data_IF_270718807193
#
_entry.id   IF_270718807193
#
_cell.length_a   1.000
_cell.length_b   1.000
_cell.length_c   1.000
_cell.angle_alpha   90.00
_cell.angle_beta   90.00
_cell.angle_gamma   90.00
#
_symmetry.space_group_name_H-M   'P 1'
#
loop_
_entity.id
_entity.type
_entity.pdbx_description
1 polymer ?
#
# COMPACT_ATOMS: atom_id res chain seq x y z
N UNK A 1 -22.16 28.09 -2.46
CA UNK A 1 -20.72 27.77 -3.41
C UNK A 1 -19.66 26.57 -3.34
N UNK A 2 -20.35 25.59 -4.44
CA UNK A 2 -19.94 23.87 -3.95
C UNK A 2 -18.73 23.75 -3.71
N UNK A 3 -17.72 23.43 -2.71
CA UNK A 3 -16.49 22.99 -3.17
C UNK A 3 -16.20 22.18 -4.12
N UNK A 4 -16.30 21.81 -5.08
CA UNK A 4 -16.45 21.29 -6.86
C UNK A 4 -15.79 22.45 -7.58
N UNK A 5 -15.94 23.69 -7.33
CA UNK A 5 -14.95 24.22 -8.17
C UNK A 5 -14.05 24.97 -7.86
N UNK A 6 -13.61 24.86 -6.67
CA UNK A 6 -12.19 24.73 -6.45
C UNK A 6 -10.88 23.37 -6.90
N UNK A 7 -11.73 22.20 -7.08
CA UNK A 7 -10.74 21.52 -7.36
C UNK A 7 -10.44 21.78 -8.90
N UNK A 8 -11.38 22.08 -9.88
CA UNK A 8 -11.48 22.11 -11.17
C UNK A 8 -10.02 23.40 -11.41
N UNK A 9 -9.89 24.51 -10.57
CA UNK A 9 -9.56 25.25 -11.11
C UNK A 9 -7.89 24.81 -11.12
N UNK A 10 -7.33 24.27 -10.13
CA UNK A 10 -5.66 23.88 -10.25
C UNK A 10 -5.23 22.60 -11.18
N UNK A 11 -6.17 21.76 -11.87
CA UNK A 11 -6.27 20.80 -12.38
C UNK A 11 -6.28 20.97 -14.16
N UNK A 12 -6.94 22.30 -14.21
CA UNK A 12 -6.76 23.07 -15.67
C UNK A 12 -5.97 23.63 -16.45
N UNK A 13 -5.28 23.87 -15.14
CA UNK A 13 -3.84 25.11 -15.32
C UNK A 13 -2.10 23.86 -16.18
N UNK A 14 -2.58 23.01 -15.91
CA UNK A 14 -1.98 22.05 -16.58
C UNK A 14 -1.41 21.91 -17.72
N UNK A 15 -1.08 22.92 -18.57
CA UNK A 15 -1.04 22.83 -20.33
C UNK A 15 -1.44 24.12 -20.98
N UNK A 16 -2.31 25.28 -20.33
CA UNK A 16 -2.15 26.44 -21.17
C UNK A 16 -1.32 27.13 -20.98
N UNK A 17 -0.95 28.63 -21.76
CA UNK A 17 -0.39 29.77 -21.45
C UNK A 17 -1.69 30.25 -20.57
N UNK A 18 -1.55 30.50 -19.18
CA UNK A 18 -2.31 31.21 -18.16
C UNK A 18 -2.72 32.66 -18.59
N UNK A 19 -3.86 33.26 -19.22
CA UNK A 19 -4.00 34.74 -19.20
C UNK A 19 -4.40 35.45 -17.94
N UNK A 20 -3.72 36.56 -17.93
CA UNK A 20 -3.11 37.59 -16.75
C UNK A 20 -4.17 37.21 -15.72
N UNK A 21 -5.49 36.92 -15.84
CA UNK A 21 -6.53 37.41 -15.04
C UNK A 21 -6.24 35.84 -13.91
N UNK A 22 -5.74 35.01 -14.77
CA UNK A 22 -6.09 33.24 -14.14
C UNK A 22 -4.55 33.55 -12.90
N UNK A 23 -3.31 33.91 -13.11
CA UNK A 23 -2.40 33.88 -12.94
C UNK A 23 -2.71 34.80 -11.42
N UNK A 24 -3.22 36.15 -11.56
CA UNK A 24 -3.39 36.66 -10.33
C UNK A 24 -4.43 35.94 -9.33
N UNK A 25 -5.63 34.96 -10.04
CA UNK A 25 -6.52 34.32 -9.13
C UNK A 25 -5.42 33.27 -8.15
N UNK A 26 -4.11 33.07 -8.99
CA UNK A 26 -3.82 31.69 -8.06
C UNK A 26 -3.18 32.50 -6.57
N UNK A 27 -3.03 33.71 -6.39
CA UNK A 27 -3.01 34.31 -5.28
C UNK A 27 -3.91 34.15 -4.40
N UNK A 28 -4.69 33.79 -4.48
CA UNK A 28 -5.91 33.92 -3.67
C UNK A 28 -5.89 32.27 -3.12
N UNK A 29 -5.64 31.84 -3.33
CA UNK A 29 -5.99 30.24 -3.63
C UNK A 29 -5.35 29.94 -1.92
N UNK A 30 -6.45 29.11 -1.26
CA UNK A 30 -5.87 28.81 0.17
C UNK A 30 -5.05 28.18 0.42
N UNK A 31 -4.17 28.72 1.38
CA UNK A 31 -2.75 27.67 1.75
C UNK A 31 -3.01 26.22 2.08
N UNK A 32 -4.45 26.11 2.17
CA UNK A 32 -4.47 24.70 2.51
C UNK A 32 -5.07 23.64 1.34
N UNK A 33 -5.53 24.19 0.43
CA UNK A 33 -5.71 23.94 -1.03
C UNK A 33 -4.30 23.53 -1.58
N UNK A 34 -3.16 24.47 -1.61
CA UNK A 34 -1.95 24.69 -2.18
C UNK A 34 -1.54 23.26 -1.76
N UNK A 35 -1.70 23.00 -0.14
CA UNK A 35 -0.91 21.73 0.79
C UNK A 35 -1.54 20.75 0.06
N UNK A 36 -2.81 20.55 -0.29
CA UNK A 36 -3.22 19.73 -0.51
C UNK A 36 -3.07 18.94 -2.11
N UNK A 37 -2.17 20.14 -3.16
CA UNK A 37 -1.99 19.69 -4.05
C UNK A 37 -0.49 18.99 -4.27
N UNK A 38 0.10 19.78 -3.21
CA UNK A 38 1.36 19.65 -3.38
C UNK A 38 1.97 17.85 -2.98
N UNK A 39 0.76 17.36 -2.43
CA UNK A 39 0.95 16.15 -2.30
C UNK A 39 0.87 15.09 -3.13
N UNK A 40 1.83 14.77 -4.04
CA UNK A 40 2.39 13.82 -5.11
C UNK A 40 1.35 12.64 -5.25
N UNK A 41 1.49 12.10 -4.08
CA UNK A 41 1.04 10.73 -3.90
C UNK A 41 -0.92 10.63 -3.64
N UNK A 42 -1.54 9.70 -4.37
CA UNK A 42 -2.43 9.83 -4.55
C UNK A 42 -3.56 9.51 -3.20
N UNK A 43 -3.10 8.59 -2.81
CA UNK A 43 -3.74 7.80 -1.60
C UNK A 43 -3.03 8.39 -0.05
N UNK A 44 -1.89 8.87 -0.20
CA UNK A 44 -1.27 9.92 0.59
C UNK A 44 -2.02 11.22 1.03
N UNK A 45 -3.39 11.68 -0.05
CA UNK A 45 -3.41 13.41 -0.09
C UNK A 45 -5.11 12.75 0.10
N UNK A 46 -5.29 11.65 0.05
CA UNK A 46 -6.52 10.55 0.27
C UNK A 46 -7.01 10.38 2.01
N UNK A 47 -5.82 9.84 2.57
CA UNK A 47 -5.71 9.67 3.95
C UNK A 47 -5.66 11.06 4.55
N UNK A 48 -4.75 11.67 4.17
CA UNK A 48 -4.38 13.47 4.63
C UNK A 48 -5.71 14.07 4.80
N UNK A 49 -6.74 14.13 3.50
CA UNK A 49 -7.96 14.72 3.52
C UNK A 49 -9.03 14.19 4.53
N UNK A 50 -9.25 13.14 5.14
CA UNK A 50 -9.99 12.50 5.84
C UNK A 50 -8.93 12.34 7.02
N UNK A 51 -8.15 12.41 7.38
CA UNK A 51 -7.42 12.88 8.73
C UNK A 51 -7.78 14.38 9.21
N UNK A 52 -7.49 15.28 8.62
CA UNK A 52 -7.83 16.67 8.23
C UNK A 52 -9.37 16.70 8.39
N UNK A 53 -10.30 16.44 7.89
CA UNK A 53 -11.87 16.43 8.24
C UNK A 53 -12.38 15.56 9.30
N UNK A 54 -11.24 14.80 9.49
CA UNK A 54 -11.88 14.19 10.91
C UNK A 54 -11.34 15.32 11.63
N UNK A 55 -10.49 15.92 11.79
CA UNK A 55 -10.11 16.59 12.86
C UNK A 55 -10.95 18.16 13.34
N UNK A 56 -11.36 18.42 11.87
CA UNK A 56 -12.30 19.47 11.60
C UNK A 56 -13.33 19.37 12.08
N UNK A 57 -14.12 18.25 11.75
CA UNK A 57 -15.38 17.74 11.95
C UNK A 57 -15.63 17.71 13.72
N UNK A 58 -14.54 16.81 14.68
CA UNK A 58 -13.98 16.77 16.20
C UNK A 58 -14.76 18.18 16.36
N UNK A 59 -14.18 19.39 16.22
CA UNK A 59 -14.08 20.50 16.48
C UNK A 59 -15.20 21.37 16.00
N UNK A 60 -15.51 21.08 15.13
CA UNK A 60 -17.05 21.81 14.01
C UNK A 60 -16.46 23.11 13.65
N UNK A 61 -15.70 23.20 13.14
CA UNK A 61 -14.55 23.68 12.00
C UNK A 61 -15.02 23.76 10.91
N UNK A 62 -15.75 24.92 10.49
CA UNK A 62 -16.55 25.12 8.92
C UNK A 62 -15.50 25.41 7.74
N UNK A 63 -14.52 26.59 8.27
CA UNK A 63 -13.42 26.66 7.45
C UNK A 63 -11.82 26.60 7.48
N UNK A 64 -11.43 26.58 6.66
CA UNK A 64 -10.06 26.40 6.73
C UNK A 64 -9.19 27.23 7.64
N UNK A 65 -9.53 28.67 7.35
CA UNK A 65 -8.71 29.61 8.09
C UNK A 65 -8.79 29.59 9.88
N UNK A 66 -9.78 28.63 10.22
CA UNK A 66 -9.46 28.35 11.97
C UNK A 66 -8.71 27.28 12.04
N UNK A 67 -8.23 26.97 11.14
CA UNK A 67 -6.66 26.35 11.57
C UNK A 67 -5.38 27.33 12.06
N UNK A 68 -5.71 28.69 11.93
CA UNK A 68 -4.90 29.68 12.42
C UNK A 68 -5.15 29.77 13.93
N UNK A 69 -5.91 29.13 14.72
CA UNK A 69 -6.54 29.43 16.05
C UNK A 69 -6.39 27.83 16.79
N UNK A 70 -5.48 26.94 16.17
CA UNK A 70 -5.14 25.78 16.93
C UNK A 70 -4.09 25.90 17.50
N UNK A 71 -4.56 25.65 18.86
CA UNK A 71 -3.00 25.44 20.08
C UNK A 71 -3.26 24.01 20.03
N UNK A 72 -1.73 23.82 20.88
CA UNK A 72 -1.24 22.44 20.92
C UNK A 72 -2.46 21.59 21.77
N UNK A 73 -2.80 22.13 22.98
CA UNK A 73 -4.18 21.94 24.04
C UNK A 73 -4.93 21.07 23.15
N UNK A 74 -5.81 21.82 21.40
CA UNK A 74 -7.18 21.31 20.60
C UNK A 74 -5.96 20.32 19.84
N UNK A 75 -5.04 19.94 20.05
CA UNK A 75 -4.18 18.21 19.66
C UNK A 75 -4.32 17.12 20.30
N UNK A 76 -4.29 18.03 21.79
CA UNK A 76 -3.83 16.94 22.93
C UNK A 76 -5.47 16.48 23.41
N UNK A 77 -6.29 17.28 23.12
CA UNK A 77 -7.62 17.00 23.52
C UNK A 77 -8.18 15.78 22.18
N UNK A 78 -7.57 16.05 20.74
CA UNK A 78 -8.30 15.26 19.71
C UNK A 78 -7.65 14.11 20.09
N UNK A 79 -5.85 13.82 20.04
CA UNK A 79 -5.65 12.65 20.37
C UNK A 79 -5.95 11.99 21.60
N UNK A 80 -6.14 12.64 22.95
CA UNK A 80 -7.51 11.89 23.50
C UNK A 80 -8.75 11.13 23.58
N UNK A 81 -9.36 12.02 22.53
CA UNK A 81 -10.90 11.37 21.94
C UNK A 81 -10.64 10.12 20.68
N UNK A 82 -9.31 10.16 20.21
CA UNK A 82 -9.13 9.03 19.29
C UNK A 82 -8.70 8.17 20.66
N UNK A 83 -7.64 8.00 21.49
CA UNK A 83 -7.57 7.24 21.79
C UNK A 83 -8.69 6.44 22.73
N UNK A 84 -9.82 7.43 23.42
CA UNK A 84 -11.04 6.90 23.96
C UNK A 84 -12.16 6.16 22.99
N UNK A 85 -12.05 6.55 21.25
CA UNK A 85 -12.47 5.83 20.58
C UNK A 85 -11.67 4.70 20.42
N UNK A 86 -11.20 4.43 20.42
CA UNK A 86 -9.96 3.04 20.49
C UNK A 86 -9.43 2.77 19.13
N UNK A 87 -8.38 3.98 18.70
CA UNK A 87 -8.51 3.88 17.40
C UNK A 87 -6.12 3.44 17.98
N UNK A 88 -6.60 2.58 16.79
CA UNK A 88 -4.59 2.15 16.93
C UNK A 88 -3.66 3.08 17.21
N UNK A 89 -2.42 2.95 17.95
CA UNK A 89 -1.22 3.74 17.95
C UNK A 89 -0.83 4.09 16.30
N UNK A 90 -0.77 3.22 15.50
CA UNK A 90 -0.51 3.51 13.63
C UNK A 90 -1.62 4.81 13.52
N UNK A 91 -2.66 4.82 13.89
CA UNK A 91 -3.92 5.26 13.68
C UNK A 91 -3.48 6.95 13.76
N UNK A 92 -3.52 7.09 14.92
CA UNK A 92 -3.11 8.17 16.05
C UNK A 92 -1.83 8.75 15.42
N UNK A 93 -0.75 7.91 15.02
CA UNK A 93 0.18 8.59 14.66
C UNK A 93 0.43 9.46 13.32
N UNK A 94 -0.49 8.54 12.18
CA UNK A 94 -0.64 8.67 11.20
C UNK A 94 -1.79 10.29 11.44
N UNK A 95 -2.66 10.27 11.65
CA UNK A 95 -3.47 11.46 12.13
C UNK A 95 -2.69 12.84 12.31
N UNK A 96 -2.23 12.31 13.09
CA UNK A 96 -1.25 13.58 13.94
C UNK A 96 0.14 14.03 12.67
N UNK A 97 0.26 13.29 11.98
CA UNK A 97 1.51 13.25 10.78
C UNK A 97 0.48 14.22 9.87
N UNK A 98 -0.35 13.93 9.33
CA UNK A 98 -1.31 14.56 8.46
C UNK A 98 -1.10 15.94 9.01
N UNK A 99 -1.96 16.03 10.22
CA UNK A 99 -1.46 17.79 11.30
C UNK A 99 -0.52 18.42 11.18
N UNK A 100 0.61 17.43 11.54
CA UNK A 100 1.88 18.46 11.39
C UNK A 100 2.60 18.69 9.90
N UNK A 101 2.10 17.76 9.07
CA UNK A 101 2.24 17.95 7.51
C UNK A 101 1.97 19.50 7.06
N UNK A 102 0.54 19.46 7.23
CA UNK A 102 -0.30 21.25 6.84
C UNK A 102 0.07 22.04 8.14
N UNK A 103 0.58 22.03 9.23
CA UNK A 103 0.88 23.22 9.99
C UNK A 103 2.73 23.54 9.74
N UNK A 104 3.32 22.52 9.06
CA UNK A 104 4.33 22.87 8.52
C UNK A 104 4.38 23.93 7.45
N UNK A 105 3.13 23.57 6.22
CA UNK A 105 3.28 23.95 4.89
C UNK A 105 2.51 25.60 5.67
N UNK A 106 1.46 25.55 6.59
CA UNK A 106 0.99 27.15 7.67
C UNK A 106 2.19 28.19 8.10
N UNK A 107 3.26 27.02 8.17
CA UNK A 107 4.05 27.96 8.79
C UNK A 107 4.98 28.34 7.62
N UNK A 108 5.33 27.78 6.79
CA UNK A 108 6.39 27.97 5.69
C UNK A 108 5.46 29.25 4.61
N UNK A 109 4.07 29.73 4.48
CA UNK A 109 3.50 30.25 4.07
C UNK A 109 3.54 31.14 4.64
N UNK A 110 3.55 31.66 5.89
CA UNK A 110 3.66 32.48 7.17
C UNK A 110 1.86 32.57 7.79
N UNK A 111 1.53 31.32 7.24
CA UNK A 111 -0.13 31.89 8.15
C UNK A 111 -0.44 30.99 9.00
N UNK A 112 0.85 30.64 9.91
CA UNK A 112 1.08 31.04 11.58
C UNK A 112 2.38 30.63 11.56
N UNK A 113 2.55 30.98 13.30
CA UNK A 113 4.27 31.09 13.69
C UNK A 113 4.63 30.28 14.07
N UNK A 114 4.13 29.02 14.32
CA UNK A 114 4.54 27.70 14.93
C UNK A 114 3.37 26.73 14.55
N UNK A 115 4.05 25.25 14.24
CA UNK A 115 3.69 24.21 14.42
C UNK A 115 2.94 23.66 15.76
N UNK A 116 1.75 23.58 16.21
CA UNK A 116 0.87 22.85 17.12
C UNK A 116 1.18 21.63 17.48
N UNK A 117 1.28 20.75 16.22
CA UNK A 117 1.67 19.72 16.39
C UNK A 117 3.11 19.13 17.26
N UNK A 118 3.86 19.95 16.89
CA UNK A 118 5.29 19.86 17.68
C UNK A 118 5.31 19.57 18.93
N UNK A 119 5.67 18.17 19.43
CA UNK A 119 5.83 18.40 21.15
C UNK A 119 4.80 17.59 21.49
N UNK A 120 4.37 17.49 20.73
CA UNK A 120 2.46 16.42 21.01
C UNK A 120 2.98 14.75 21.13
N UNK A 121 3.11 14.56 22.05
CA UNK A 121 3.41 13.21 22.77
C UNK A 121 2.88 12.16 21.21
N UNK A 122 3.73 11.48 20.72
CA UNK A 122 3.06 10.36 20.07
C UNK A 122 2.48 9.04 20.85
N UNK A 123 1.68 7.99 20.57
CA UNK A 123 1.17 7.13 20.98
C UNK A 123 2.92 5.84 20.80
N UNK A 124 3.37 5.21 21.54
CA UNK A 124 4.40 4.05 21.33
C UNK A 124 4.11 3.37 19.81
N UNK A 125 4.03 3.22 18.71
CA UNK A 125 4.20 1.67 18.32
C UNK A 125 4.80 0.46 18.57
N UNK A 126 3.70 -0.32 19.02
CA UNK A 126 4.37 -1.45 19.21
C UNK A 126 5.15 -2.22 18.35
N UNK A 127 6.24 -2.39 18.61
CA UNK A 127 7.38 -3.24 18.23
C UNK A 127 7.32 -4.67 18.20
N UNK A 128 6.55 -5.19 18.78
CA UNK A 128 6.14 -6.31 18.87
C UNK A 128 6.05 -7.37 17.57
N UNK A 129 5.66 -8.62 17.03
CA UNK A 129 5.71 -9.09 15.94
C UNK A 129 4.51 -8.66 15.31
N UNK A 130 4.54 -8.94 14.14
CA UNK A 130 3.76 -8.04 13.04
C UNK A 130 2.25 -8.69 13.21
N UNK A 131 1.36 -7.48 13.61
CA UNK A 131 0.11 -7.78 13.40
C UNK A 131 -0.55 -8.30 12.45
N UNK A 132 -0.07 -8.73 11.44
CA UNK A 132 -0.38 -9.60 10.36
C UNK A 132 -0.21 -11.03 10.49
N UNK A 133 -0.88 -11.59 10.65
CA UNK A 133 -1.05 -13.46 10.55
C UNK A 133 -0.06 -13.82 9.48
N UNK A 134 0.45 -14.70 9.84
CA UNK A 134 0.93 -15.38 8.51
C UNK A 134 0.40 -16.76 8.65
N UNK A 135 -0.56 -17.60 7.54
CA UNK A 135 -0.88 -18.70 7.89
C UNK A 135 0.38 -20.07 7.33
N UNK A 136 -0.39 -20.89 8.04
CA UNK A 136 0.44 -22.45 7.53
C UNK A 136 0.28 -22.96 6.25
N UNK A 137 1.69 -23.12 6.06
CA UNK A 137 1.93 -24.07 4.90
C UNK A 137 0.67 -24.51 4.06
N UNK A 138 0.22 -25.83 4.94
CA UNK A 138 -1.30 -26.38 4.21
C UNK A 138 -2.44 -25.67 4.23
N UNK A 139 -2.73 -24.48 4.59
CA UNK A 139 -3.68 -23.67 4.15
C UNK A 139 -2.94 -22.92 2.82
N UNK A 140 -1.83 -22.55 3.28
CA UNK A 140 -1.52 -21.55 1.69
C UNK A 140 -1.51 -22.16 0.66
N UNK A 141 -1.37 -24.02 0.70
CA UNK A 141 -1.63 -24.86 -0.67
C UNK A 141 -2.88 -24.68 -0.74
N UNK A 142 -3.71 -24.75 0.33
CA UNK A 142 -5.48 -25.17 -0.10
C UNK A 142 -5.67 -23.47 -0.46
N UNK A 143 -5.22 -22.31 -0.13
CA UNK A 143 -5.56 -21.36 -1.02
C UNK A 143 -5.35 -21.26 -2.54
N UNK A 144 -3.86 -21.56 -2.68
CA UNK A 144 -2.72 -21.52 -4.29
C UNK A 144 -4.28 -22.27 -5.30
N UNK A 145 -4.67 -23.08 -4.89
CA UNK A 145 -5.64 -24.18 -5.53
C UNK A 145 -7.30 -24.29 -5.22
N UNK A 146 -7.42 -22.97 -4.43
CA UNK A 146 -9.11 -22.87 -4.45
C UNK A 146 -9.61 -22.31 -5.70
N UNK A 147 -8.71 -21.50 -6.57
CA UNK A 147 -9.53 -21.06 -7.83
C UNK A 147 -9.74 -21.95 -8.87
N UNK A 148 -10.75 -22.44 -9.37
CA UNK A 148 -11.13 -23.65 -10.36
C UNK A 148 -10.27 -23.46 -11.65
N UNK A 149 -9.64 -24.18 -12.17
CA UNK A 149 -8.66 -24.45 -13.67
C UNK A 149 -9.98 -24.19 -14.84
N UNK A 150 -10.91 -24.54 -15.07
CA UNK A 150 -11.83 -24.28 -16.16
C UNK A 150 -12.35 -23.93 -16.84
N UNK A 151 -11.50 -22.39 -15.64
CA UNK A 151 -12.44 -21.23 -16.22
C UNK A 151 -11.39 -20.02 -16.44
N UNK A 152 -10.93 -19.09 -17.07
CA UNK A 152 -10.76 -17.86 -17.33
C UNK A 152 -10.12 -17.16 -15.79
N UNK A 153 -11.15 -16.74 -15.45
CA UNK A 153 -11.27 -15.81 -13.98
C UNK A 153 -10.30 -16.57 -13.40
N UNK A 154 -10.35 -18.03 -12.50
CA UNK A 154 -9.85 -19.23 -12.08
C UNK A 154 -8.61 -19.49 -12.44
N UNK A 155 -7.85 -19.32 -13.78
CA UNK A 155 -6.52 -19.18 -13.92
C UNK A 155 -6.02 -18.29 -13.22
N UNK A 156 -6.78 -17.07 -13.96
CA UNK A 156 -5.92 -15.62 -13.38
C UNK A 156 -6.23 -15.89 -11.70
N UNK A 157 -6.70 -15.87 -11.23
CA UNK A 157 -6.62 -15.76 -9.79
C UNK A 157 -5.86 -16.74 -9.07
N UNK A 158 -5.75 -17.89 -10.03
CA UNK A 158 -4.54 -18.99 -9.53
C UNK A 158 -3.01 -17.85 -9.60
N UNK A 159 -2.78 -17.77 -10.23
CA UNK A 159 -1.48 -16.83 -11.20
C UNK A 159 -1.29 -15.66 -10.01
N UNK A 160 -2.58 -14.59 -9.72
CA UNK A 160 -2.52 -14.10 -8.96
C UNK A 160 -1.74 -14.31 -7.38
N UNK A 161 -2.16 -15.59 -6.95
CA UNK A 161 -1.92 -15.84 -5.52
C UNK A 161 -0.99 -16.77 -5.37
N UNK A 162 -0.26 -17.06 -6.74
CA UNK A 162 1.17 -17.81 -6.70
C UNK A 162 1.89 -16.70 -6.76
N UNK A 163 1.96 -15.32 -7.49
CA UNK A 163 2.40 -14.21 -7.34
C UNK A 163 2.67 -13.77 -6.39
N UNK A 164 1.77 -13.41 -5.48
CA UNK A 164 1.36 -13.20 -3.96
C UNK A 164 2.37 -13.92 -2.97
N UNK A 165 2.03 -15.42 -3.10
CA UNK A 165 2.99 -16.60 -2.06
C UNK A 165 4.04 -16.54 -2.59
N UNK A 166 3.90 -16.71 -3.63
CA UNK A 166 5.04 -17.23 -3.65
C UNK A 166 6.47 -16.13 -3.92
N UNK A 167 6.23 -14.74 -4.22
CA UNK A 167 7.20 -13.37 -4.26
C UNK A 167 6.93 -11.89 -3.69
N UNK A 168 6.08 -12.60 -2.49
CA UNK A 168 5.93 -11.69 -1.46
C UNK A 168 5.33 -10.29 -1.73
N UNK A 169 5.02 -9.78 -3.29
CA UNK A 169 4.65 -8.53 -3.77
C UNK A 169 3.56 -7.98 -2.81
N UNK A 170 4.01 -6.70 -2.90
CA UNK A 170 1.84 -5.52 -2.58
C UNK A 170 1.48 -5.86 -3.47
N UNK A 171 0.11 -5.96 -3.31
CA UNK A 171 -0.94 -5.86 -4.03
C UNK A 171 -0.82 -4.68 -5.41
N UNK A 172 -0.68 -3.69 -5.15
CA UNK A 172 -0.36 -2.30 -5.72
C UNK A 172 0.95 -2.83 -7.16
N UNK A 173 2.11 -3.28 -6.29
CA UNK A 173 3.31 -4.08 -7.02
C UNK A 173 2.53 -4.85 -8.33
N UNK A 174 1.95 -5.87 -8.16
CA UNK A 174 1.10 -6.72 -8.18
C UNK A 174 0.40 -6.08 -9.87
N UNK A 175 -0.49 -5.04 -9.50
CA UNK A 175 -1.61 -4.77 -10.29
C UNK A 175 -1.03 -3.80 -11.20
N UNK A 176 0.18 -3.22 -10.98
CA UNK A 176 0.91 -2.54 -11.68
C UNK A 176 2.22 -4.12 -13.01
N UNK A 177 2.00 -5.01 -12.87
CA UNK A 177 2.82 -5.78 -13.50
C UNK A 177 2.23 -5.74 -15.38
N UNK A 178 3.01 -5.66 -16.01
CA UNK A 178 2.91 -5.40 -17.58
C UNK A 178 3.03 -7.02 -17.84
N UNK A 179 2.38 -7.66 -19.17
CA UNK A 179 3.65 -8.58 -19.57
C UNK A 179 4.76 -8.55 -19.68
N UNK A 180 5.21 -7.71 -20.68
CA UNK A 180 7.06 -7.39 -20.50
C UNK A 180 7.72 -7.31 -19.27
N UNK A 181 6.73 -7.44 -18.06
CA UNK A 181 7.81 -7.80 -17.06
C UNK A 181 7.78 -8.63 -16.38
N UNK A 182 7.41 -10.06 -17.26
CA UNK A 182 7.99 -11.20 -17.04
C UNK A 182 9.11 -11.76 -17.97
N UNK A 183 10.59 -11.53 -17.10
CA UNK A 183 11.62 -11.12 -18.69
C UNK A 183 12.81 -12.29 -17.78
N UNK A 184 13.42 -12.69 -18.96
CA UNK A 184 14.63 -13.83 -18.77
C UNK A 184 15.76 -12.48 -18.33
N UNK A 185 16.08 -13.11 -17.03
CA UNK A 185 17.97 -12.41 -17.30
C UNK A 185 18.63 -13.76 -16.77
N UNK A 186 19.84 -13.83 -17.71
CA UNK A 186 20.68 -14.85 -17.27
C UNK A 186 20.55 -16.11 -16.83
N UNK A 187 19.71 -16.77 -17.88
CA UNK A 187 18.92 -17.83 -18.15
C UNK A 187 17.74 -18.16 -17.07
N UNK A 188 17.65 -17.37 -16.39
CA UNK A 188 16.19 -17.10 -15.13
C UNK A 188 15.33 -16.14 -15.26
N UNK A 189 14.35 -16.52 -15.27
CA UNK A 189 12.93 -15.89 -15.59
C UNK A 189 13.10 -15.23 -13.91
N UNK A 190 12.65 -13.72 -14.58
CA UNK A 190 11.84 -12.53 -13.16
C UNK A 190 11.10 -11.96 -13.59
N UNK A 191 10.50 -11.52 -12.51
CA UNK A 191 9.18 -10.82 -12.58
C UNK A 191 9.93 -9.24 -12.14
N UNK A 192 10.00 -7.80 -13.59
CA UNK A 192 10.55 -6.45 -13.27
C UNK A 192 8.91 -5.76 -12.50
N UNK A 193 9.50 -5.51 -10.63
CA UNK A 193 8.52 -5.11 -10.12
C UNK A 193 9.01 -3.30 -9.45
N UNK A 194 8.12 -3.03 -9.78
CA UNK A 194 7.75 -1.14 -9.69
C UNK A 194 7.45 -1.21 -8.53
N UNK A 195 8.03 -0.61 -7.51
CA UNK A 195 8.16 -0.42 -6.22
C UNK A 195 7.63 1.77 -5.71
N UNK A 196 7.27 1.66 -4.59
CA UNK A 196 7.16 3.18 -4.30
C UNK A 196 8.20 4.18 -4.90
N UNK A 197 8.27 5.22 -5.25
CA UNK A 197 8.92 6.00 -5.37
C UNK A 197 9.92 6.09 -7.21
N UNK A 198 9.32 4.99 -7.56
CA UNK A 198 10.16 4.84 -9.00
C UNK A 198 10.84 3.66 -8.91
N UNK A 199 11.82 3.31 -7.73
CA UNK A 199 12.32 1.77 -7.45
C UNK A 199 12.21 0.57 -8.40
N UNK A 200 12.92 0.30 -8.93
CA UNK A 200 12.98 -1.10 -10.03
C UNK A 200 13.50 -2.25 -9.04
N UNK A 201 13.02 -3.52 -9.20
CA UNK A 201 13.69 -4.77 -8.63
C UNK A 201 13.39 -5.66 -9.14
N UNK A 202 14.33 -7.09 -9.41
CA UNK A 202 13.79 -7.77 -10.28
C UNK A 202 14.24 -9.12 -9.33
N UNK A 203 12.71 -9.90 -9.44
CA UNK A 203 12.99 -10.95 -8.18
C UNK A 203 12.38 -12.37 -9.17
N UNK A 204 13.40 -12.86 -8.74
CA UNK A 204 13.42 -14.77 -9.81
C UNK A 204 12.03 -15.21 -9.71
N UNK A 205 11.52 -15.46 -10.64
CA UNK A 205 10.04 -15.80 -10.71
C UNK A 205 9.75 -17.62 -10.17
N UNK A 206 9.22 -17.66 -9.45
CA UNK A 206 9.07 -18.94 -9.01
C UNK A 206 8.38 -19.78 -10.21
N UNK A 207 8.47 -21.22 -10.74
CA UNK A 207 8.44 -22.14 -11.77
C UNK A 207 7.06 -22.40 -12.33
N UNK A 208 6.03 -22.52 -10.74
CA UNK A 208 4.70 -22.74 -10.61
C UNK A 208 4.24 -21.52 -10.60
N UNK A 209 4.56 -20.59 -10.05
CA UNK A 209 4.06 -18.84 -10.42
C UNK A 209 4.27 -18.54 -12.09
N UNK A 210 5.57 -19.31 -12.50
CA UNK A 210 5.43 -18.77 -14.20
C UNK A 210 4.26 -20.14 -15.08
N UNK A 211 4.40 -21.08 -14.74
CA UNK A 211 3.13 -21.75 -15.31
C UNK A 211 1.73 -21.37 -15.45
N UNK A 212 1.40 -20.85 -13.81
CA UNK A 212 0.27 -20.33 -14.09
C UNK A 212 -0.30 -18.97 -14.78
N UNK A 213 0.87 -18.35 -14.90
CA UNK A 213 0.90 -17.09 -15.29
C UNK A 213 0.88 -17.33 -17.30
N UNK A 214 1.44 -18.16 -17.57
CA UNK A 214 1.31 -19.04 -19.03
C UNK A 214 -0.09 -18.66 -19.09
N UNK A 215 -0.20 -20.34 -18.65
CA UNK A 215 -1.46 -20.68 -18.77
C UNK A 215 -2.93 -19.57 -18.75
N UNK A 216 -3.22 -18.91 -17.86
CA UNK A 216 -3.84 -17.39 -17.62
C UNK A 216 -3.35 -16.62 -19.16
N UNK A 217 -2.43 -16.74 -19.55
CA UNK A 217 -2.17 -15.57 -20.73
C UNK A 217 -2.45 -16.52 -21.94
N UNK A 218 -2.09 -17.64 -22.05
CA UNK A 218 -2.63 -18.51 -23.03
C UNK A 218 -4.46 -18.38 -23.32
N UNK A 219 -5.27 -18.50 -22.04
CA UNK A 219 -6.63 -18.81 -22.20
C UNK A 219 -6.86 -17.40 -22.69
N UNK A 220 -6.51 -16.29 -22.13
CA UNK A 220 -7.18 -14.81 -22.06
C UNK A 220 -6.98 -14.20 -23.45
N UNK A 221 -5.41 -15.02 -24.38
CA UNK A 221 -5.48 -14.74 -25.59
C UNK A 221 -4.93 -13.02 -25.68
N UNK A 222 -4.10 -12.39 -24.28
CA UNK A 222 -3.07 -11.33 -24.59
C UNK A 222 -1.81 -11.67 -23.98
N UNK A 223 -1.36 -12.72 -24.28
CA UNK A 223 0.46 -13.04 -24.32
C UNK A 223 0.94 -11.89 -25.38
N UNK A 224 0.53 -11.02 -26.22
CA UNK A 224 1.26 -10.63 -27.35
C UNK A 224 1.38 -9.19 -27.39
N UNK A 225 0.68 -8.45 -25.90
CA UNK A 225 0.01 -7.37 -25.99
C UNK A 225 1.62 -6.95 -24.36
N UNK A 226 2.84 -6.89 -24.88
CA UNK A 226 3.18 -6.90 -23.92
C UNK A 226 3.68 -5.55 -23.42
N UNK A 227 2.78 -4.55 -23.39
CA UNK A 227 2.53 -2.85 -22.81
C UNK A 227 1.37 -3.36 -22.13
N UNK A 228 0.47 -3.89 -22.20
CA UNK A 228 -0.38 -4.67 -21.41
C UNK A 228 -0.40 -4.20 -20.58
N UNK A 229 -1.70 -4.92 -19.32
CA UNK A 229 -1.36 -5.25 -17.75
C UNK A 229 -1.44 -6.64 -18.00
N UNK A 230 -0.73 -7.22 -16.92
CA UNK A 230 -0.40 -9.20 -17.07
C UNK A 230 -2.20 -9.12 -16.24
N UNK A 231 -2.38 -9.06 -15.17
CA UNK A 231 -3.75 -9.12 -14.61
C UNK A 231 -5.06 -8.23 -15.06
N UNK A 232 -5.85 -8.75 -15.65
CA UNK A 232 -7.02 -7.65 -16.44
C UNK A 232 -8.44 -8.55 -15.71
N UNK A 233 -9.37 -7.58 -15.98
CA UNK A 233 -10.56 -7.99 -15.34
C UNK A 233 -11.28 -9.33 -16.24
N UNK A 234 -11.96 -9.87 -16.06
CA UNK A 234 -12.26 -11.12 -16.83
C UNK A 234 -13.79 -11.32 -17.36
N UNK A 235 -14.40 -10.64 -16.90
CA UNK A 235 -15.65 -9.90 -17.02
C UNK A 235 -16.60 -8.87 -16.61
N UNK A 236 -16.76 -7.54 -17.40
CA UNK A 236 -17.53 -6.69 -16.48
C UNK A 236 -18.84 -6.51 -17.38
N UNK A 237 -19.57 -6.04 -16.51
CA UNK A 237 -21.15 -6.27 -16.76
C UNK A 237 -21.59 -4.93 -17.11
N UNK A 238 -20.95 -4.11 -16.76
CA UNK A 238 -21.39 -2.46 -17.11
C UNK A 238 -21.09 -1.79 -18.17
N UNK A 239 -19.64 -2.70 -18.82
CA UNK A 239 -18.89 -1.78 -19.95
C UNK A 239 -18.62 -3.32 -20.76
N UNK A 240 -18.60 -3.40 -22.12
CA UNK A 240 -18.26 -4.07 -23.06
C UNK A 240 -16.73 -3.25 -23.44
N UNK A 241 -15.77 -3.86 -23.25
CA UNK A 241 -14.20 -2.89 -24.02
C UNK A 241 -13.50 -2.34 -22.71
N UNK A 242 -13.25 -1.95 -21.87
CA UNK A 242 -12.89 -1.90 -20.36
C UNK A 242 -12.33 -3.12 -20.03
N UNK A 243 -12.26 -4.71 -20.68
CA UNK A 243 -10.98 -5.32 -19.96
C UNK A 243 -9.48 -4.90 -20.14
N UNK A 244 -9.02 -4.25 -21.02
CA UNK A 244 -7.61 -4.31 -21.39
C UNK A 244 -7.33 -3.41 -20.32
N UNK A 245 -7.84 -2.89 -18.52
CA UNK A 245 -7.00 -2.49 -18.15
C UNK A 245 -6.54 -3.38 -16.88
N UNK A 246 -5.08 -2.78 -15.76
CA UNK A 246 -5.24 -3.76 -15.00
C UNK A 246 -6.01 -3.90 -14.11
N UNK A 247 -6.02 -4.95 -13.35
CA UNK A 247 -6.96 -4.91 -12.06
C UNK A 247 -6.43 -4.28 -10.85
N UNK A 248 -7.30 -3.45 -9.89
CA UNK A 248 -7.67 -2.58 -9.01
C UNK A 248 -7.29 -3.05 -8.10
N UNK A 249 -5.72 -2.60 -7.22
CA UNK A 249 -5.74 -3.54 -5.73
C UNK A 249 -6.89 -3.91 -4.59
N UNK A 250 -8.10 -3.12 -4.85
CA UNK A 250 -9.37 -2.94 -4.24
C UNK A 250 -9.86 -4.77 -4.60
N UNK A 251 -10.16 -4.77 -5.96
CA UNK A 251 -10.27 -6.04 -6.76
C UNK A 251 -9.31 -7.31 -6.42
N UNK A 252 -8.25 -7.11 -5.87
CA UNK A 252 -7.40 -8.04 -5.87
C UNK A 252 -7.55 -8.86 -3.84
N UNK A 253 -7.93 -7.56 -3.46
CA UNK A 253 -8.00 -7.61 -2.34
C UNK A 253 -9.66 -8.40 -2.07
N UNK A 254 -10.82 -8.22 -2.71
CA UNK A 254 -11.41 -8.61 -2.33
C UNK A 254 -12.22 -10.28 -3.23
N UNK A 255 -11.93 -9.76 -4.04
CA UNK A 255 -12.40 -11.01 -5.40
C UNK A 255 -11.93 -11.95 -5.52
N UNK A 256 -10.26 -12.03 -5.10
CA UNK A 256 -9.07 -12.78 -5.20
C UNK A 256 -8.67 -13.08 -3.41
N UNK A 257 -7.97 -12.49 -3.05
CA UNK A 257 -7.73 -13.04 -1.75
C UNK A 257 -8.80 -13.21 -0.63
N UNK A 258 -9.24 -12.35 -0.66
CA UNK A 258 -10.39 -12.57 0.77
C UNK A 258 -11.77 -13.96 0.26
N UNK A 259 -12.05 -13.75 -0.92
CA UNK A 259 -13.19 -14.71 -1.39
C UNK A 259 -12.65 -15.71 -1.38
N UNK A 260 -11.43 -16.28 -1.64
CA UNK A 260 -10.88 -17.35 -1.50
C UNK A 260 -10.77 -17.86 -0.38
N UNK A 261 -10.15 -17.19 0.88
CA UNK A 261 -10.25 -17.28 2.46
C UNK A 261 -10.93 -17.72 2.77
N UNK A 262 -12.22 -16.81 2.64
CA UNK A 262 -13.46 -17.06 3.49
C UNK A 262 -13.93 -18.82 2.59
N UNK A 263 -13.99 -18.67 1.53
CA UNK A 263 -14.42 -20.26 0.55
C UNK A 263 -13.47 -21.18 1.36
N UNK A 264 -12.84 -21.28 2.54
CA UNK A 264 -11.79 -22.21 2.35
C UNK A 264 -11.38 -22.38 3.75
N UNK A 265 -12.85 -21.62 4.08
CA UNK A 265 -12.91 -20.94 6.28
C UNK A 265 -11.31 -20.72 6.94
N UNK A 266 -10.43 -20.21 5.88
CA UNK A 266 -9.75 -19.54 6.11
C UNK A 266 -9.93 -17.98 6.85
N UNK A 267 -10.06 -17.70 8.37
CA UNK A 267 -10.59 -16.45 9.24
C UNK A 267 -9.87 -16.26 9.95
N UNK A 268 -8.54 -16.18 9.19
CA UNK A 268 -7.90 -14.99 9.84
C UNK A 268 -8.00 -13.50 10.41
N UNK A 269 -8.36 -12.88 11.34
CA UNK A 269 -8.88 -12.03 11.87
C UNK A 269 -7.90 -10.61 10.81
N UNK A 270 -8.32 -9.86 10.32
CA UNK A 270 -7.06 -8.83 9.01
C UNK A 270 -6.85 -9.58 8.00
N UNK A 271 -7.27 -11.03 7.45
CA UNK A 271 -7.02 -11.07 6.27
C UNK A 271 -7.08 -10.63 5.19
N UNK A 272 -6.09 -10.35 3.98
CA UNK A 272 -5.91 -9.62 3.02
C UNK A 272 -4.43 -9.69 2.47
N UNK A 273 -4.57 -9.01 1.37
CA UNK A 273 -2.70 -9.36 0.90
C UNK A 273 -1.46 -9.63 1.55
N UNK A 274 -1.45 -8.17 2.47
CA UNK A 274 -0.56 -8.42 3.44
C UNK A 274 -0.13 -9.88 4.10
N UNK A 275 -1.10 -10.39 4.29
CA UNK A 275 -0.95 -11.86 5.01
C UNK A 275 -0.06 -12.96 3.97
N UNK A 276 -0.38 -12.85 2.93
CA UNK A 276 0.22 -13.65 1.68
C UNK A 276 1.71 -12.78 1.82
N UNK A 277 2.08 -11.88 1.83
CA UNK A 277 3.53 -11.18 1.89
C UNK A 277 4.16 -11.66 3.26
N UNK A 278 3.39 -11.63 4.58
CA UNK A 278 3.42 -11.84 5.86
C UNK A 278 4.10 -13.26 5.57
N UNK A 279 3.01 -14.44 4.71
CA UNK A 279 3.32 -15.73 4.85
C UNK A 279 4.74 -16.02 3.79
N UNK A 280 5.09 -15.84 2.86
CA UNK A 280 6.20 -16.05 2.17
C UNK A 280 6.85 -15.18 2.69
N UNK A 281 7.20 -14.46 3.43
CA UNK A 281 8.33 -13.85 4.24
C UNK A 281 8.72 -14.57 5.78
N UNK A 282 7.75 -14.80 6.35
CA UNK A 282 7.90 -15.84 7.93
C UNK A 282 8.38 -17.20 7.07
N UNK A 283 7.88 -17.74 6.01
CA UNK A 283 7.86 -19.19 5.60
C UNK A 283 9.84 -19.20 4.81
N UNK A 284 9.69 -18.15 4.23
CA UNK A 284 11.72 -17.87 3.52
C UNK A 284 12.50 -17.68 4.84
N UNK A 285 12.07 -17.30 5.98
CA UNK A 285 12.87 -17.06 7.15
C UNK A 285 13.13 -18.61 7.87
N UNK A 286 11.58 -19.17 7.65
CA UNK A 286 11.87 -20.21 8.74
C UNK A 286 12.58 -21.67 7.70
N UNK A 287 12.75 -21.34 6.48
CA UNK A 287 12.95 -22.55 5.61
C UNK A 287 14.70 -21.91 6.01
N UNK A 288 15.34 -20.73 6.74
CA UNK A 288 16.71 -20.11 6.84
C UNK A 288 17.36 -19.30 5.68
N UNK A 289 16.23 -18.69 5.28
CA UNK A 289 16.78 -17.32 4.24
C UNK A 289 17.46 -16.35 4.78
N UNK A 290 18.65 -15.78 4.63
CA UNK A 290 19.25 -14.58 5.25
C UNK A 290 18.05 -13.36 5.09
N UNK A 291 18.05 -12.57 6.42
CA UNK A 291 16.99 -11.57 6.64
C UNK A 291 17.41 -10.46 6.10
N UNK A 292 18.20 -10.04 5.41
CA UNK A 292 19.27 -9.00 4.78
C UNK A 292 18.33 -9.29 2.97
N UNK A 293 18.93 -10.48 2.26
CA UNK A 293 18.66 -11.10 1.59
C UNK A 293 16.70 -11.09 1.41
N UNK A 294 15.96 -11.40 2.60
CA UNK A 294 14.23 -11.53 2.42
C UNK A 294 14.14 -9.75 2.48
N UNK A 295 14.81 -8.59 2.89
CA UNK A 295 14.54 -7.72 3.34
C UNK A 295 14.72 -7.17 1.69
N UNK A 296 15.78 -7.01 0.74
CA UNK A 296 16.02 -6.34 -0.45
C UNK A 296 15.04 -7.34 -1.27
N UNK A 297 14.35 -9.12 -1.20
CA UNK A 297 13.63 -9.57 -2.23
C UNK A 297 12.44 -8.69 -1.88
N UNK A 298 11.90 -8.21 -0.73
CA UNK A 298 9.89 -8.08 -0.37
C UNK A 298 10.42 -6.40 -0.94
N UNK A 299 11.80 -5.72 -0.71
CA UNK A 299 12.16 -4.07 -1.16
C UNK A 299 11.28 -3.67 0.20
N UNK A 300 11.63 -4.13 1.21
CA UNK A 300 12.13 -3.04 2.54
C UNK A 300 13.07 -1.83 2.87
N UNK A 301 12.67 -0.71 2.85
CA UNK A 301 14.18 0.28 3.17
C UNK A 301 14.25 0.15 4.12
N UNK A 302 14.01 -0.37 5.31
CA UNK A 302 14.30 -0.74 6.54
C UNK A 302 14.38 -1.97 7.27
N UNK A 303 15.25 -2.70 7.30
CA UNK A 303 15.77 -4.56 8.11
C UNK A 303 14.43 -4.58 9.08
N UNK A 304 13.96 -3.33 10.25
CA UNK A 304 13.30 -3.54 11.46
C UNK A 304 11.79 -3.91 10.78
N UNK A 305 11.65 -3.59 9.28
CA UNK A 305 10.17 -4.06 8.71
C UNK A 305 10.18 -5.42 8.51
N UNK A 306 11.49 -6.03 7.76
CA UNK A 306 11.93 -7.57 8.06
C UNK A 306 11.32 -8.37 9.12
N UNK A 307 12.13 -7.65 10.11
CA UNK A 307 11.99 -8.36 11.22
C UNK A 307 10.57 -8.56 11.87
N UNK A 308 9.40 -7.99 11.84
CA UNK A 308 8.56 -8.62 12.08
C UNK A 308 7.70 -9.65 11.34
N UNK A 309 8.43 -10.14 10.70
CA UNK A 309 8.38 -11.85 9.85
C UNK A 309 8.87 -12.76 10.56
N UNK A 310 9.86 -12.46 11.03
CA UNK A 310 11.27 -13.10 12.20
C UNK A 310 10.31 -13.81 13.30
N UNK A 311 9.75 -14.93 13.23
CA UNK A 311 9.21 -15.66 14.27
C UNK A 311 10.10 -16.81 14.66
N UNK A 312 11.49 -16.92 14.45
CA UNK A 312 12.10 -17.72 14.81
C UNK A 312 12.12 -17.36 16.59
N UNK A 313 12.12 -18.58 16.84
CA UNK A 313 12.28 -18.44 18.38
C UNK A 313 13.85 -18.51 18.35
N UNK A 314 14.68 -17.46 19.53
CA UNK A 314 15.52 -18.04 19.47
C UNK A 314 16.32 -18.99 20.20
N UNK A 315 16.72 -20.05 19.35
CA UNK A 315 17.31 -21.19 20.48
C UNK A 315 18.62 -21.14 20.81
N UNK A 316 18.87 -21.35 22.48
CA UNK A 316 20.09 -21.39 22.94
C UNK A 316 21.29 -21.28 22.21
N UNK A 317 21.13 -22.20 21.18
CA UNK A 317 22.35 -23.09 20.70
C UNK A 317 22.30 -22.72 19.18
N UNK A 318 21.62 -21.53 18.57
CA UNK A 318 21.43 -20.66 18.03
C UNK A 318 22.10 -19.76 18.70
N UNK A 319 22.76 -19.22 19.68
CA UNK A 319 23.82 -17.99 19.86
C UNK A 319 24.79 -18.21 18.89
N UNK A 320 25.07 -16.62 18.71
CA UNK A 320 26.68 -16.32 18.35
C UNK A 320 27.43 -16.84 19.17
N UNK A 321 27.76 -16.86 20.52
CA UNK A 321 28.39 -17.31 21.48
C UNK A 321 28.78 -18.88 20.98
N UNK A 322 27.95 -19.39 20.08
CA UNK A 322 28.25 -20.97 20.04
C UNK A 322 29.18 -21.24 18.70
N UNK A 323 29.31 -19.81 17.94
CA UNK A 323 29.80 -19.61 16.22
C UNK A 323 31.80 -19.07 16.94
N UNK A 324 32.02 -18.40 18.04
CA UNK A 324 32.90 -18.05 18.20
C UNK A 324 33.76 -19.05 18.51
N UNK A 325 35.23 -19.00 17.92
CA UNK A 325 36.65 -19.60 18.24
C UNK A 325 38.00 -18.57 18.31
N UNK A 326 38.37 -18.96 19.01
CA UNK A 326 39.83 -17.79 19.56
C UNK A 326 40.59 -19.02 19.68
#
# INVERSE_FOLDING_TARGET
>A
MNAKDGELVVVAACGRELADASFYQLNDVPPELEWFANIANAHTRRAYRNDVAGFMAFFGMKEARAFREVTRSHLLAWRKHLEQAGSGPATIRRKLSALASLFDHLCEVNAVTHNPVRGVKRPRAETGEGKTPAIADGQARKLLDAPPEGTIKGKRDRAILSVLFFHGLRREELCKLRVKDVEQRQGVAHLRVHGKGGKIRFVPAHPAALARIADYLEACGHKDDSAGALFRPVKNPREQGKLNRALTPGKVDECVVRYYSRRMGINAAGFGPHVARATAATHALNQGADIAKVQEWLGHANIATTRIYDRRRTRPEDSPTFRMSY
#
